data_IF_694341645452
#
_entry.id   IF_694341645452
#
_cell.length_a   1.000
_cell.length_b   1.000
_cell.length_c   1.000
_cell.angle_alpha   90.00
_cell.angle_beta   90.00
_cell.angle_gamma   90.00
#
_symmetry.space_group_name_H-M   'P 1'
#
loop_
_entity.id
_entity.type
_entity.pdbx_description
1 polymer ?
#
# COMPACT_ATOMS: atom_id res chain seq x y z
N UNK A 1 -21.04 8.76 12.37
CA UNK A 1 -21.12 7.80 11.19
C UNK A 1 -22.63 8.03 10.19
N UNK A 2 -23.29 8.50 9.58
CA UNK A 2 -24.72 8.94 8.87
C UNK A 2 -25.19 7.30 8.58
N UNK A 3 -24.21 6.68 8.36
CA UNK A 3 -24.42 5.62 7.25
C UNK A 3 -24.89 5.69 5.71
N UNK A 4 -23.76 6.81 5.10
CA UNK A 4 -23.79 6.98 3.58
C UNK A 4 -22.99 5.79 3.44
N UNK A 5 -23.49 4.93 2.91
CA UNK A 5 -22.93 3.89 2.20
C UNK A 5 -22.37 4.03 0.85
N UNK A 6 -22.77 4.46 0.03
CA UNK A 6 -22.46 5.09 -1.11
C UNK A 6 -20.82 5.78 -1.06
N UNK A 7 -20.81 7.12 -0.34
CA UNK A 7 -19.31 6.96 -0.10
C UNK A 7 -18.52 6.25 0.09
N UNK A 8 -18.56 5.44 1.12
CA UNK A 8 -17.77 4.24 1.73
C UNK A 8 -17.70 3.20 0.84
N UNK A 9 -18.36 2.82 0.07
CA UNK A 9 -18.27 2.26 -1.25
C UNK A 9 -17.32 2.74 -2.34
N UNK A 10 -17.58 4.28 -2.54
CA UNK A 10 -16.47 4.76 -3.46
C UNK A 10 -14.99 4.72 -2.99
N UNK A 11 -15.02 5.63 -1.67
CA UNK A 11 -13.47 4.96 -1.27
C UNK A 11 -12.99 3.65 -1.03
N UNK A 12 -13.70 2.72 -0.70
CA UNK A 12 -12.93 1.46 -0.76
C UNK A 12 -12.89 0.96 -2.32
N UNK A 13 -13.46 1.28 -3.36
CA UNK A 13 -13.34 0.89 -4.43
C UNK A 13 -12.02 2.14 -5.01
N UNK A 14 -11.44 3.36 -4.51
CA UNK A 14 -10.37 4.45 -4.40
C UNK A 14 -9.24 3.50 -4.18
N UNK A 15 -9.18 2.55 -3.37
CA UNK A 15 -8.44 1.93 -2.44
C UNK A 15 -8.06 0.45 -3.02
N UNK A 16 -8.48 0.17 -3.90
CA UNK A 16 -8.33 -1.60 -4.61
C UNK A 16 -7.05 -1.35 -4.93
N UNK A 17 -6.14 -0.61 -5.47
CA UNK A 17 -5.00 -0.28 -6.12
C UNK A 17 -3.56 -1.05 -5.06
N UNK A 18 -3.91 -0.43 -3.71
CA UNK A 18 -3.23 -0.58 -2.25
C UNK A 18 -3.66 -2.03 -1.93
N UNK A 19 -4.88 -2.45 -1.47
CA UNK A 19 -5.15 -3.38 -1.48
C UNK A 19 -4.58 -4.91 -2.02
N UNK A 20 -4.68 -4.37 -3.63
CA UNK A 20 -3.55 -5.79 -4.49
C UNK A 20 -2.02 -5.66 -4.25
N UNK A 21 -1.52 -4.84 -3.74
CA UNK A 21 -0.20 -4.41 -2.97
C UNK A 21 0.06 -5.31 -1.71
N UNK A 22 -0.70 -4.93 -1.28
CA UNK A 22 -0.59 -5.25 0.33
C UNK A 22 -1.08 -7.55 0.05
N UNK A 23 -1.98 -7.78 -1.15
CA UNK A 23 -2.61 -9.16 -1.05
C UNK A 23 -1.33 -9.25 -1.74
N UNK A 24 -0.32 -9.02 -2.76
CA UNK A 24 0.61 -9.24 -3.23
C UNK A 24 1.97 -9.60 -2.44
N UNK A 25 2.35 -8.40 -1.68
CA UNK A 25 3.69 -8.58 -0.75
C UNK A 25 3.28 -8.87 0.82
N UNK A 26 1.98 -8.66 1.35
CA UNK A 26 1.42 -9.47 2.58
C UNK A 26 1.72 -8.08 3.05
N UNK A 27 1.52 -7.86 4.35
CA UNK A 27 0.67 -6.76 5.26
C UNK A 27 2.49 -5.96 5.81
N UNK A 28 3.26 -6.90 6.26
CA UNK A 28 4.24 -6.21 6.73
C UNK A 28 5.20 -5.65 5.83
N UNK A 29 5.76 -6.22 4.89
CA UNK A 29 6.46 -6.28 3.50
C UNK A 29 5.92 -4.43 2.68
N UNK A 30 4.36 -4.54 2.91
CA UNK A 30 3.69 -3.50 2.12
C UNK A 30 3.84 -2.04 2.67
N UNK A 31 3.65 -2.65 3.61
CA UNK A 31 3.48 -1.47 4.80
C UNK A 31 4.79 -0.40 4.99
N UNK A 32 6.15 -1.55 5.05
CA UNK A 32 7.14 -0.66 5.24
C UNK A 32 8.21 -0.31 4.22
N UNK A 33 7.70 -0.72 3.21
CA UNK A 33 7.93 -0.23 1.52
C UNK A 33 7.46 1.27 0.89
N UNK A 34 6.02 1.14 1.75
CA UNK A 34 5.07 1.98 0.86
C UNK A 34 4.90 3.13 2.14
N UNK A 35 5.50 2.91 3.70
CA UNK A 35 5.74 4.28 4.14
C UNK A 35 7.11 4.79 3.70
N UNK A 36 8.44 3.97 3.78
CA UNK A 36 9.57 4.71 3.27
C UNK A 36 9.22 5.49 1.55
N UNK A 37 8.38 5.13 0.68
CA UNK A 37 8.09 5.69 -0.64
C UNK A 37 7.18 6.94 -0.22
N UNK A 38 6.45 7.29 0.94
CA UNK A 38 5.86 8.63 1.10
C UNK A 38 6.82 9.23 1.95
N UNK A 39 8.02 8.75 2.83
CA UNK A 39 9.02 9.63 3.10
C UNK A 39 9.03 9.09 4.81
N UNK A 40 8.74 8.24 5.24
CA UNK A 40 8.89 7.92 6.24
C UNK A 40 9.08 6.25 6.49
N UNK A 41 11.08 6.46 7.06
CA UNK A 41 11.59 4.96 6.91
C UNK A 41 11.32 4.49 7.96
N UNK A 42 10.87 3.38 8.44
CA UNK A 42 10.86 2.49 9.61
C UNK A 42 11.71 1.26 9.26
N UNK A 43 12.44 1.19 8.54
CA UNK A 43 13.61 -0.10 8.49
C UNK A 43 12.84 -1.09 7.50
N UNK A 44 13.83 -2.00 7.77
CA UNK A 44 13.19 -3.57 6.91
C UNK A 44 12.67 -4.53 7.75
N UNK A 45 11.64 -5.53 7.18
CA UNK A 45 10.73 -6.47 7.63
C UNK A 45 12.02 -7.05 8.64
N UNK A 46 11.63 -8.03 10.23
CA UNK A 46 12.59 -9.02 10.08
C UNK A 46 12.12 -10.69 9.60
N UNK A 47 13.46 -11.78 9.32
CA UNK A 47 13.08 -12.78 9.39
C UNK A 47 12.16 -13.57 10.33
N UNK A 48 11.07 -14.39 9.51
CA UNK A 48 11.32 -15.06 8.25
C UNK A 48 10.33 -13.69 7.17
N UNK A 49 9.77 -12.46 7.63
CA UNK A 49 9.74 -11.68 6.21
C UNK A 49 10.64 -10.91 5.80
N UNK A 50 10.07 -11.04 4.35
CA UNK A 50 11.77 -10.05 3.10
C UNK A 50 11.25 -9.01 3.29
N UNK A 51 12.00 -8.12 2.68
CA UNK A 51 12.00 -6.60 1.84
C UNK A 51 11.07 -7.28 0.25
N UNK A 52 10.43 -5.94 -0.04
CA UNK A 52 10.34 -6.55 -1.67
C UNK A 52 11.34 -6.31 -2.41
N UNK A 53 11.08 -7.14 -3.52
CA UNK A 53 11.95 -6.86 -4.66
C UNK A 53 11.93 -5.24 -5.04
N UNK A 54 12.99 -4.71 -6.09
CA UNK A 54 12.94 -3.48 -6.45
C UNK A 54 11.71 -3.42 -7.47
N UNK A 55 11.40 -4.71 -8.61
CA UNK A 55 10.41 -4.46 -9.44
C UNK A 55 8.81 -4.55 -8.52
N UNK A 56 8.72 -5.22 -7.21
CA UNK A 56 7.79 -4.89 -6.35
C UNK A 56 7.37 -3.66 -5.98
N UNK A 57 8.29 -3.00 -5.19
CA UNK A 57 9.13 -1.16 -5.07
C UNK A 57 8.22 -0.48 -5.94
N UNK A 58 8.13 -0.83 -7.61
CA UNK A 58 8.42 -0.24 -8.60
C UNK A 58 6.68 -0.39 -8.44
N UNK A 59 6.24 -1.51 -8.68
CA UNK A 59 4.97 -1.60 -8.73
C UNK A 59 3.78 -1.24 -7.81
N UNK A 60 4.47 -0.91 -6.32
CA UNK A 60 4.00 -0.62 -5.41
C UNK A 60 3.55 1.40 -5.72
N UNK A 61 4.27 1.55 -5.47
CA UNK A 61 4.74 2.92 -5.93
C UNK A 61 3.33 3.82 -7.24
N UNK A 62 3.19 2.89 -8.19
CA UNK A 62 2.24 2.91 -9.57
C UNK A 62 1.32 2.82 -8.57
N UNK A 63 0.92 1.60 -7.85
CA UNK A 63 -0.38 1.71 -6.95
C UNK A 63 -0.56 2.68 -5.74
N UNK A 64 0.32 3.01 -5.70
CA UNK A 64 0.30 4.19 -4.44
C UNK A 64 -0.25 5.51 -5.16
N UNK A 65 0.67 5.42 -6.27
CA UNK A 65 -0.13 6.86 -7.21
C UNK A 65 -1.22 6.79 -7.72
N UNK A 66 -1.97 5.74 -8.00
CA UNK A 66 -3.20 5.45 -8.85
C UNK A 66 -4.34 5.46 -7.65
N UNK A 67 -3.80 5.52 -6.16
CA UNK A 67 -4.64 5.47 -5.14
C UNK A 67 -4.65 6.89 -4.54
N UNK A 68 -4.14 8.26 -5.36
CA UNK A 68 -3.70 9.44 -4.78
C UNK A 68 -2.86 9.49 -2.92
N UNK A 69 -2.27 8.18 -2.96
CA UNK A 69 -1.39 8.08 -1.38
C UNK A 69 -0.02 8.63 -1.71
N UNK A 70 0.70 8.58 -3.12
CA UNK A 70 2.12 9.06 -3.24
C UNK A 70 2.00 10.19 -3.94
N UNK A 71 2.73 11.55 -4.26
CA UNK A 71 2.88 12.35 -4.98
C UNK A 71 3.90 12.29 -5.97
#
# INVERSE_FOLDING_TARGET
MMGDIARAQAINVSLIPVIRSVARLGGVSASKAGLRLIGLDVGEPRLPQVPPSIDHIELLAAELRAAGVLV
#
